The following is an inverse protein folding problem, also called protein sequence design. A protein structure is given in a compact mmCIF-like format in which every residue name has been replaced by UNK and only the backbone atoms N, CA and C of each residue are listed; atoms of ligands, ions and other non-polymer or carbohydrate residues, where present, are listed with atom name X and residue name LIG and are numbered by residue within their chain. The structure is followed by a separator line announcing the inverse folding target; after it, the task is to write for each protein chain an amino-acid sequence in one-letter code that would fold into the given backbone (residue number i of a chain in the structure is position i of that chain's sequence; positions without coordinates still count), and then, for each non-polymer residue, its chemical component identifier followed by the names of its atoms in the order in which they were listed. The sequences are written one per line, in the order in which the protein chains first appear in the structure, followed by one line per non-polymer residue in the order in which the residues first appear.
data_IF_591750613856
#
_entry.id   IF_591750613856
#
_cell.length_a   1.000
_cell.length_b   1.000
_cell.length_c   1.000
_cell.angle_alpha   90.00
_cell.angle_beta   90.00
_cell.angle_gamma   90.00
#
_symmetry.space_group_name_H-M   'P 1'
#
loop_
_entity.id
_entity.type
_entity.pdbx_description
1 polymer ?
#
# COMPACT_ATOMS: atom_id res chain seq x y z
N UNK A 1 -8.72 9.16 13.88
CA UNK A 1 -10.36 8.36 13.81
C UNK A 1 -10.27 6.98 13.77
N UNK A 2 -11.24 6.63 14.65
CA UNK A 2 -11.35 4.89 14.11
C UNK A 2 -12.70 4.45 13.74
N UNK A 3 -12.56 3.44 12.84
CA UNK A 3 -14.29 3.09 11.97
C UNK A 3 -13.71 1.65 11.65
N UNK A 4 -14.66 1.20 12.07
CA UNK A 4 -15.07 -0.68 12.38
C UNK A 4 -16.21 -1.44 12.10
N UNK A 5 -16.36 -2.58 11.25
CA UNK A 5 -17.47 -3.44 11.26
C UNK A 5 -18.79 -2.58 10.05
N UNK A 6 -18.38 -2.22 9.31
CA UNK A 6 -18.67 -1.31 8.25
C UNK A 6 -18.65 -1.89 7.13
N UNK A 7 -19.41 -1.78 5.94
CA UNK A 7 -19.37 -1.33 4.64
C UNK A 7 -19.32 -0.14 3.93
N UNK A 8 -17.96 0.40 3.98
CA UNK A 8 -18.05 1.24 2.81
C UNK A 8 -17.82 1.40 1.50
N UNK A 9 -18.37 2.79 0.91
CA UNK A 9 -18.17 2.56 -0.58
C UNK A 9 -16.95 2.99 -0.89
N UNK A 10 -16.70 4.32 -0.38
CA UNK A 10 -15.63 5.60 -0.65
C UNK A 10 -15.07 5.98 -0.06
N UNK A 11 -14.03 5.58 0.38
CA UNK A 11 -12.74 6.31 1.11
C UNK A 11 -11.69 7.10 0.29
N UNK A 12 -11.88 8.40 0.56
CA UNK A 12 -10.89 9.65 -0.59
C UNK A 12 -9.76 10.26 0.70
N UNK A 13 -9.31 11.55 -0.27
CA UNK A 13 -8.81 12.32 0.58
C UNK A 13 -9.57 13.31 1.78
N UNK A 14 -10.64 13.34 1.71
CA UNK A 14 -11.50 14.03 2.35
C UNK A 14 -11.81 13.49 3.81
N UNK A 15 -11.56 11.66 3.72
CA UNK A 15 -11.63 10.78 4.83
C UNK A 15 -10.64 11.47 5.50
N UNK A 16 -9.40 11.45 5.34
CA UNK A 16 -8.47 11.95 6.15
C UNK A 16 -8.30 13.11 6.42
N UNK A 17 -8.78 13.98 5.84
CA UNK A 17 -8.27 15.67 5.73
C UNK A 17 -8.42 15.99 7.42
N UNK A 18 -8.87 15.61 8.53
CA UNK A 18 -8.90 16.00 10.18
C UNK A 18 -8.63 15.53 11.14
N UNK A 19 -7.76 13.85 10.68
CA UNK A 19 -7.40 12.99 11.73
C UNK A 19 -5.66 12.87 11.46
N UNK A 20 -4.73 13.12 12.02
CA UNK A 20 -3.49 12.81 12.22
C UNK A 20 -3.15 11.16 12.36
N UNK A 21 -4.62 10.31 12.91
CA UNK A 21 -4.22 8.73 12.74
C UNK A 21 -5.80 8.37 12.78
N UNK A 22 -5.81 7.28 11.27
CA UNK A 22 -7.04 6.88 10.84
C UNK A 22 -6.88 5.46 11.06
N UNK A 23 -7.99 4.78 11.54
CA UNK A 23 -7.62 3.00 11.96
C UNK A 23 -9.02 2.26 11.09
N UNK A 24 -8.99 1.27 9.89
CA UNK A 24 -9.86 0.92 9.44
C UNK A 24 -9.91 -0.52 9.86
N UNK A 25 -10.87 -1.24 10.59
CA UNK A 25 -11.10 -2.19 10.85
C UNK A 25 -11.91 -2.93 10.95
N UNK A 26 -11.83 -4.69 9.88
CA UNK A 26 -13.24 -5.36 10.05
C UNK A 26 -14.19 -4.93 8.95
N UNK A 27 -13.79 -4.66 7.93
CA UNK A 27 -14.74 -3.41 6.95
C UNK A 27 -14.41 -4.17 5.84
N UNK A 28 -15.39 -4.33 5.10
CA UNK A 28 -15.90 -4.32 3.75
C UNK A 28 -15.49 -2.94 2.92
N UNK A 29 -14.46 -2.39 1.89
CA UNK A 29 -14.39 -1.36 1.42
C UNK A 29 -14.44 -1.78 0.02
N UNK A 30 -15.22 -0.75 -0.83
CA UNK A 30 -15.42 -0.83 -2.31
C UNK A 30 -14.31 0.38 -2.88
N UNK A 31 -13.83 0.92 -2.40
CA UNK A 31 -13.10 1.62 -3.49
C UNK A 31 -12.40 2.73 -2.06
N UNK A 32 -10.79 2.30 -2.36
CA UNK A 32 -10.02 3.48 -1.71
C UNK A 32 -9.38 4.72 -2.83
N UNK A 33 -9.61 5.95 -2.66
CA UNK A 33 -9.75 6.43 -4.21
C UNK A 33 -8.36 7.57 -3.69
N UNK A 34 -6.72 7.32 -3.42
CA UNK A 34 -6.39 8.19 -3.04
C UNK A 34 -5.00 9.23 -4.07
N UNK A 35 -5.66 8.70 -5.35
CA UNK A 35 -5.05 9.10 -6.46
C UNK A 35 -4.27 10.89 -6.49
N UNK A 36 -3.24 10.96 -6.50
CA UNK A 36 -2.94 12.35 -6.67
C UNK A 36 -2.79 12.90 -4.74
N UNK A 37 -2.79 11.90 -3.70
CA UNK A 37 -2.47 12.90 -2.96
C UNK A 37 -1.31 13.10 -2.60
N UNK A 38 -0.66 13.87 -3.06
CA UNK A 38 1.07 14.06 -2.76
C UNK A 38 1.35 14.15 -1.23
N UNK A 39 0.01 14.45 -0.38
CA UNK A 39 0.93 15.00 1.18
C UNK A 39 -0.68 13.96 1.94
N UNK A 40 -0.33 12.96 2.17
CA UNK A 40 -1.15 12.12 3.71
C UNK A 40 -0.52 12.51 4.81
N UNK A 41 -0.69 13.26 5.65
CA UNK A 41 0.06 13.99 6.62
C UNK A 41 -0.84 12.66 7.85
N UNK A 42 -1.23 11.98 7.69
CA UNK A 42 -2.18 11.07 8.77
C UNK A 42 -1.26 9.75 8.65
N UNK A 43 -1.27 9.20 10.02
CA UNK A 43 -1.16 7.23 10.44
C UNK A 43 -2.23 7.08 9.89
N UNK A 44 -1.87 5.80 8.74
CA UNK A 44 -2.82 5.23 8.17
C UNK A 44 -2.94 3.66 8.46
N UNK A 45 -3.65 2.65 9.45
CA UNK A 45 -3.73 1.85 10.00
C UNK A 45 -5.29 0.89 9.20
N UNK A 46 -5.10 0.08 8.37
CA UNK A 46 -5.54 -0.96 7.99
C UNK A 46 -5.84 -2.35 7.87
N UNK A 47 -7.01 -2.83 9.17
CA UNK A 47 -6.57 -4.40 9.74
C UNK A 47 -7.88 -5.39 9.50
N UNK A 48 -7.47 -6.31 9.11
CA UNK A 48 -8.61 -7.42 8.96
C UNK A 48 -9.94 -6.81 7.84
N UNK A 49 -9.39 -6.27 6.43
CA UNK A 49 -10.22 -5.65 5.32
C UNK A 49 -10.13 -6.36 4.42
N UNK A 50 -11.61 -6.52 3.97
CA UNK A 50 -11.39 -7.00 2.18
C UNK A 50 -11.77 -5.10 1.48
N UNK A 51 -10.83 -5.04 0.60
CA UNK A 51 -10.11 -3.85 -0.03
C UNK A 51 -11.12 -4.46 -1.49
N UNK A 52 -12.06 -4.36 -2.55
CA UNK A 52 -12.09 -4.14 -3.69
C UNK A 52 -11.00 -3.58 -4.54
N UNK A 53 -11.14 -2.01 -4.26
CA UNK A 53 -10.22 -1.25 -5.23
C UNK A 53 -9.07 -0.51 -4.43
N UNK A 54 -7.76 -0.60 -4.52
CA UNK A 54 -6.88 0.14 -4.05
C UNK A 54 -5.76 1.30 -5.38
N UNK A 55 -6.52 2.64 -4.90
CA UNK A 55 -5.85 3.54 -6.13
C UNK A 55 -5.15 4.65 -5.64
N UNK A 56 -3.71 4.00 -5.31
CA UNK A 56 -2.79 5.20 -4.81
C UNK A 56 -1.41 5.64 -5.50
N UNK A 57 -1.77 5.78 -6.77
CA UNK A 57 -1.14 6.39 -7.73
C UNK A 57 -0.82 8.00 -7.29
N UNK A 58 0.52 8.69 -7.40
CA UNK A 58 1.14 9.74 -6.63
C UNK A 58 0.51 9.78 -5.36
N UNK A 59 0.53 8.96 -4.54
CA UNK A 59 0.00 9.04 -2.82
C UNK A 59 1.24 8.62 -2.29
N UNK A 60 1.65 10.36 -1.58
CA UNK A 60 2.39 10.60 -0.03
C UNK A 60 2.06 10.24 0.88
N UNK A 61 2.29 8.55 1.99
CA UNK A 61 2.13 8.43 3.48
C UNK A 61 3.17 9.06 4.21
N UNK A 62 2.95 9.78 4.64
CA UNK A 62 4.12 10.72 5.03
C UNK A 62 4.51 10.32 6.28
N UNK A 63 3.36 9.98 7.17
CA UNK A 63 3.12 9.70 8.46
C UNK A 63 2.78 7.97 8.15
N UNK A 64 3.16 7.03 7.28
CA UNK A 64 2.92 5.96 6.97
C UNK A 64 1.75 5.74 6.78
N UNK A 65 1.86 4.54 6.39
CA UNK A 65 0.76 3.07 6.11
C UNK A 65 0.84 1.92 6.90
N UNK A 66 -0.09 1.02 7.45
CA UNK A 66 -0.25 -0.59 7.78
C UNK A 66 -1.27 -1.15 6.92
N UNK A 67 -1.03 -2.20 6.46
CA UNK A 67 -1.77 -3.07 5.71
C UNK A 67 -1.96 -4.31 5.98
N UNK A 68 -2.82 -5.04 7.36
CA UNK A 68 -2.60 -6.05 7.60
C UNK A 68 -3.53 -6.73 7.74
N UNK A 69 -3.24 -8.44 7.40
CA UNK A 69 -4.70 -9.46 7.83
C UNK A 69 -5.78 -9.20 6.62
N UNK A 70 -5.54 -8.27 5.51
CA UNK A 70 -5.91 -7.82 4.77
C UNK A 70 -6.59 -8.63 3.20
N UNK A 71 -7.30 -8.25 2.90
CA UNK A 71 -7.65 -8.90 1.06
C UNK A 71 -7.46 -7.59 0.21
N UNK A 72 -6.49 -7.56 -0.52
CA UNK A 72 -6.61 -6.11 -1.76
C UNK A 72 -7.12 -6.95 -2.60
N UNK A 73 -8.26 -6.39 -3.66
CA UNK A 73 -8.67 -6.60 -4.62
C UNK A 73 -8.33 -6.32 -6.15
N UNK A 74 -7.64 -6.71 -6.89
CA UNK A 74 -7.76 -5.58 -8.24
C UNK A 74 -6.48 -5.14 -8.56
N UNK A 75 -5.76 -4.89 -9.67
CA UNK A 75 -4.88 -4.21 -9.91
C UNK A 75 -4.64 -2.70 -9.03
N UNK A 76 -3.58 -2.93 -8.35
CA UNK A 76 -2.64 -2.07 -8.01
C UNK A 76 -1.32 -1.07 -8.61
N UNK A 77 -1.88 0.43 -8.79
CA UNK A 77 -0.55 1.34 -9.20
C UNK A 77 -0.34 2.51 -8.32
N UNK A 78 1.17 1.62 -7.69
CA UNK A 78 1.48 2.70 -6.80
C UNK A 78 2.78 3.09 -7.42
N UNK A 79 2.10 4.22 -8.78
CA UNK A 79 3.42 5.04 -9.49
C UNK A 79 3.69 6.36 -8.65
N UNK A 80 4.98 6.89 -9.01
CA UNK A 80 4.80 8.12 -7.96
C UNK A 80 5.04 8.32 -6.73
N UNK A 81 4.83 7.19 -6.10
CA UNK A 81 4.92 7.29 -4.81
C UNK A 81 5.85 7.27 -3.87
N UNK A 82 5.85 6.61 -2.53
CA UNK A 82 6.30 6.85 -1.33
C UNK A 82 6.67 7.91 -0.52
N UNK A 83 7.88 8.65 -0.26
CA UNK A 83 7.92 9.40 0.77
C UNK A 83 7.16 9.60 2.05
N UNK A 84 7.51 8.32 2.90
CA UNK A 84 7.46 7.93 3.73
C UNK A 84 8.37 8.64 5.03
N UNK A 85 8.00 9.37 5.91
CA UNK A 85 9.12 9.41 7.12
C UNK A 85 8.50 8.21 8.10
N UNK A 86 7.31 7.65 7.76
CA UNK A 86 7.38 6.27 8.87
C UNK A 86 6.85 4.90 8.26
N UNK A 87 7.71 3.98 8.69
CA UNK A 87 7.38 2.69 8.14
C UNK A 87 6.04 2.47 7.00
N UNK A 88 5.99 1.88 6.15
CA UNK A 88 5.35 1.41 5.03
C UNK A 88 5.39 -0.12 5.24
N UNK A 89 4.22 -0.52 5.73
CA UNK A 89 4.19 -2.04 6.47
C UNK A 89 2.65 -2.98 5.72
N UNK A 90 3.19 -3.58 5.63
CA UNK A 90 2.42 -4.75 4.71
C UNK A 90 2.64 -6.29 5.01
N UNK A 91 2.06 -6.21 6.13
CA UNK A 91 1.96 -7.60 6.95
C UNK A 91 0.76 -8.86 7.21
N UNK A 92 1.11 -10.38 6.46
CA UNK A 92 0.14 -11.37 6.36
C UNK A 92 -1.17 -10.78 5.70
N UNK A 93 -1.05 -10.31 4.39
CA UNK A 93 -2.12 -10.05 3.36
C UNK A 93 -2.36 -11.07 2.33
N UNK A 94 -3.57 -10.86 1.69
CA UNK A 94 -3.55 -11.43 0.66
C UNK A 94 -3.86 -10.22 -1.14
N UNK A 95 -2.82 -10.33 -1.87
CA UNK A 95 -3.18 -9.20 -2.79
C UNK A 95 -3.45 -10.01 -4.11
N UNK A 96 -4.42 -10.16 -4.62
CA UNK A 96 -5.22 -10.75 -5.62
C UNK A 96 -4.85 -10.50 -6.99
N UNK A 97 -4.44 -9.59 -7.52
CA UNK A 97 -3.78 -9.36 -8.96
C UNK A 97 -2.42 -8.66 -8.63
N UNK A 98 -2.08 -8.16 -9.49
CA UNK A 98 -0.71 -7.56 -9.47
C UNK A 98 -0.28 -6.29 -8.98
N UNK A 99 0.02 -6.13 -8.13
CA UNK A 99 0.68 -4.53 -7.12
C UNK A 99 2.06 -4.41 -7.86
N UNK A 100 1.46 -3.03 -8.43
CA UNK A 100 3.03 -2.25 -9.22
C UNK A 100 3.52 -1.30 -9.01
N UNK A 101 4.73 -0.94 -8.16
CA UNK A 101 5.29 0.08 -7.94
C UNK A 101 6.64 0.33 -9.07
N UNK A 102 5.96 1.77 -9.42
CA UNK A 102 7.17 2.45 -10.51
C UNK A 102 7.25 3.82 -9.86
N UNK A 103 8.91 4.19 -9.82
CA UNK A 103 9.37 5.47 -9.75
C UNK A 103 8.60 5.95 -8.38
N UNK A 104 9.21 4.87 -6.80
CA UNK A 104 8.82 5.35 -5.77
C UNK A 104 9.97 5.76 -5.01
N UNK A 105 9.85 6.30 -4.20
CA UNK A 105 11.01 6.81 -3.31
C UNK A 105 10.58 6.45 -2.20
N UNK A 106 11.08 5.47 -0.81
CA UNK A 106 10.89 5.44 0.47
C UNK A 106 11.72 5.95 1.04
N UNK A 107 11.39 7.04 1.82
CA UNK A 107 12.23 7.38 2.58
C UNK A 107 12.85 6.55 4.38
N UNK A 108 11.67 6.42 4.54
CA UNK A 108 11.50 4.99 6.00
C UNK A 108 11.53 3.87 5.37
N UNK A 109 11.55 2.67 6.23
CA UNK A 109 11.94 1.45 5.59
C UNK A 109 10.34 0.66 5.61
N UNK A 110 10.30 -0.13 4.39
CA UNK A 110 9.24 -0.69 3.60
C UNK A 110 9.44 -2.00 4.00
N UNK A 111 8.00 -2.52 4.98
CA UNK A 111 8.12 -4.07 5.20
C UNK A 111 7.13 -4.45 4.57
N UNK A 112 7.42 -5.78 3.64
CA UNK A 112 6.60 -6.36 3.02
C UNK A 112 6.63 -8.59 4.13
N UNK A 113 6.03 -8.51 4.61
CA UNK A 113 6.21 -9.80 5.25
C UNK A 113 4.88 -10.45 4.94
N UNK A 114 4.98 -12.07 5.22
CA UNK A 114 3.99 -12.91 5.34
C UNK A 114 2.80 -12.99 4.29
N UNK A 115 2.97 -11.96 3.55
CA UNK A 115 1.78 -11.72 2.39
C UNK A 115 1.83 -12.94 1.11
N UNK A 116 0.55 -13.09 0.35
CA UNK A 116 0.44 -13.92 -0.73
C UNK A 116 0.17 -12.75 -1.96
N UNK A 117 0.93 -12.65 -3.09
CA UNK A 117 0.97 -11.97 -4.15
C UNK A 117 0.52 -13.04 -4.88
N UNK A 118 -0.45 -13.32 -5.94
CA UNK A 118 -0.91 -14.33 -6.36
C UNK A 118 -0.99 -13.99 -7.99
N UNK A 119 -0.42 -12.44 -8.52
CA UNK A 119 -0.24 -12.34 -9.93
C UNK A 119 1.27 -11.89 -9.95
N UNK A 120 1.98 -11.68 -8.17
CA UNK A 120 3.35 -11.54 -8.03
C UNK A 120 3.28 -9.53 -7.91
N UNK A 121 4.53 -9.41 -7.98
CA UNK A 121 4.88 -7.18 -7.63
C UNK A 121 5.96 -7.35 -8.27
N UNK A 122 6.45 -6.02 -8.43
CA UNK A 122 7.72 -5.45 -9.26
C UNK A 122 8.41 -4.40 -7.64
N UNK A 123 7.80 -4.77 -6.74
CA UNK A 123 8.54 -3.77 -5.09
C UNK A 123 10.50 -3.86 -5.47
N UNK A 124 11.02 -5.38 -5.86
CA UNK A 124 12.31 -5.24 -6.09
C UNK A 124 12.42 -5.19 -7.21
N UNK A 125 11.50 -5.62 -8.17
CA UNK A 125 11.97 -6.14 -9.54
C UNK A 125 12.40 -5.22 -10.30
N UNK A 126 11.92 -3.95 -10.34
CA UNK A 126 12.62 -2.74 -11.12
C UNK A 126 14.48 -1.92 -10.38
N UNK A 127 14.72 -2.49 -9.60
CA UNK A 127 15.87 -2.22 -9.25
C UNK A 127 17.16 -1.86 -10.09
N UNK A 128 17.66 -0.83 -9.95
CA UNK A 128 18.80 -0.43 -11.21
C UNK A 128 18.25 -0.03 -12.94
N UNK A 129 17.36 -0.42 -12.40
CA UNK A 129 16.60 0.86 -13.39
C UNK A 129 16.42 2.61 -13.72
N UNK A 130 16.18 2.88 -14.49
CA UNK A 130 16.12 4.35 -14.10
C UNK A 130 14.93 5.33 -13.82
N UNK A 131 13.91 4.29 -13.57
CA UNK A 131 12.59 4.29 -13.23
C UNK A 131 12.52 3.42 -11.95
N UNK A 132 13.26 2.51 -10.88
CA UNK A 132 13.61 1.75 -10.09
C UNK A 132 13.49 2.36 -8.96
N UNK A 133 12.53 1.52 -7.91
CA UNK A 133 12.28 1.62 -6.67
C UNK A 133 13.46 2.16 -6.12
N UNK A 134 13.19 3.24 -5.16
CA UNK A 134 14.47 3.57 -4.25
C UNK A 134 14.16 3.53 -2.87
N UNK A 135 15.12 3.05 -2.10
CA UNK A 135 15.01 2.65 -0.49
C UNK A 135 15.76 3.09 0.36
N UNK A 136 15.54 4.38 0.71
CA UNK A 136 17.07 5.11 1.67
C UNK A 136 16.79 4.53 2.69
N UNK A 137 16.17 3.94 3.10
CA UNK A 137 16.02 3.14 5.03
C UNK A 137 15.77 2.06 4.71
N UNK A 138 15.90 1.24 3.09
CA UNK A 138 16.20 -0.06 3.02
C UNK A 138 14.56 -0.80 3.31
N UNK A 139 14.30 -1.95 2.92
CA UNK A 139 13.52 -2.76 2.66
C UNK A 139 13.79 -4.22 3.74
N UNK A 140 12.18 -5.08 4.22
CA UNK A 140 12.28 -5.90 5.02
C UNK A 140 10.98 -6.69 4.15
N UNK A 141 11.97 -7.78 3.53
CA UNK A 141 10.66 -9.07 2.68
C UNK A 141 11.20 -10.07 3.33
N UNK A 142 10.25 -10.75 4.03
CA UNK A 142 10.26 -12.20 4.76
C UNK A 142 9.18 -13.29 4.21
N UNK A 143 8.97 -14.52 4.42
CA UNK A 143 8.24 -15.76 4.20
C UNK A 143 7.25 -14.82 3.27
N UNK A 144 6.77 -14.66 2.12
CA UNK A 144 6.11 -14.08 1.34
C UNK A 144 5.92 -15.17 0.19
N UNK A 145 4.66 -15.20 -0.10
CA UNK A 145 4.30 -16.29 -1.18
C UNK A 145 4.03 -15.99 -2.75
N UNK A 146 4.59 -15.67 -3.42
CA UNK A 146 4.49 -14.99 -4.86
C UNK A 146 5.52 -14.73 -5.21
N UNK A 147 6.02 -13.96 -6.44
CA UNK A 147 7.07 -13.37 -7.16
C UNK A 147 7.09 -11.77 -6.42
N UNK A 148 7.74 -11.15 -5.70
CA UNK A 148 8.69 -9.62 -5.98
C UNK A 148 9.22 -9.39 -7.06
N UNK A 149 9.68 -10.16 -7.88
CA UNK A 149 11.19 -9.39 -8.19
C UNK A 149 10.57 -9.68 -10.30
N UNK A 150 9.51 -9.27 -10.42
CA UNK A 150 8.53 -9.38 -11.74
C UNK A 150 8.84 -8.14 -12.34
N UNK A 151 9.31 -7.62 -13.36
CA UNK A 151 9.21 -6.42 -13.91
C UNK A 151 7.61 -5.84 -14.82
N UNK A 152 6.94 -6.75 -14.88
CA UNK A 152 5.79 -6.84 -15.87
C UNK A 152 4.77 -7.64 -15.53
N UNK A 153 3.75 -7.39 -15.53
CA UNK A 153 2.75 -8.62 -15.58
C UNK A 153 2.48 -9.26 -16.12
N UNK A 154 2.22 -10.28 -16.12
CA UNK A 154 2.58 -11.52 -17.27
C UNK A 154 1.62 -12.24 -17.63
#
# INVERSE_FOLDING_TARGET
MEVGNQSIELIDKMYFSQDDFIKLSNCTIKCIDLIGCFELDAEIVIENCVIEQFNIQSCWFVKGLTIRYSIVKGYINYQMGGHNDVPLIFDHNIFTDFFNFFDCEFNALVVFKNNIVTKGTNLLGNMGEGFGNRFNAGWEVENNLGDLNLNREV
#
